data_IF_233777287352
#
_entry.id   IF_233777287352
#
_cell.length_a   1.000
_cell.length_b   1.000
_cell.length_c   1.000
_cell.angle_alpha   90.00
_cell.angle_beta   90.00
_cell.angle_gamma   90.00
#
_symmetry.space_group_name_H-M   'P 1'
#
loop_
_entity.id
_entity.type
_entity.pdbx_description
1 polymer ?
#
# COMPACT_ATOMS: atom_id res chain seq x y z
N UNK A 1 -8.44 10.75 60.32
CA UNK A 1 -8.85 10.80 59.11
C UNK A 1 -8.75 9.49 58.28
N UNK A 2 -9.88 8.43 58.14
CA UNK A 2 -9.90 7.54 56.93
C UNK A 2 -9.30 7.33 55.83
N UNK A 3 -8.31 7.40 55.37
CA UNK A 3 -8.39 7.92 53.21
C UNK A 3 -8.93 6.70 52.69
N UNK A 4 -9.99 6.92 52.54
CA UNK A 4 -10.93 5.64 51.41
C UNK A 4 -10.35 5.97 49.98
N UNK A 5 -9.30 5.00 49.63
CA UNK A 5 -8.81 4.62 49.05
C UNK A 5 -9.44 4.44 47.79
N UNK A 6 -10.49 5.29 46.92
CA UNK A 6 -11.12 4.93 45.93
C UNK A 6 -10.58 3.59 44.73
N UNK A 7 -10.90 2.66 44.99
CA UNK A 7 -10.09 1.95 43.74
C UNK A 7 -10.83 2.54 42.57
N UNK A 8 -10.93 2.95 41.21
CA UNK A 8 -11.21 3.28 40.17
C UNK A 8 -12.09 1.56 39.88
N UNK A 9 -13.32 1.88 39.48
CA UNK A 9 -13.98 0.22 38.82
C UNK A 9 -13.45 -0.04 37.51
N UNK A 10 -12.72 -1.13 37.13
CA UNK A 10 -12.66 -1.89 36.10
C UNK A 10 -12.66 -0.70 34.40
N UNK A 11 -14.40 -0.71 34.70
CA UNK A 11 -14.92 0.58 33.47
C UNK A 11 -14.06 1.47 33.51
N UNK A 12 -14.11 2.15 34.48
CA UNK A 12 -12.88 3.34 34.53
C UNK A 12 -11.49 3.61 34.01
N UNK A 13 -11.19 2.63 34.48
CA UNK A 13 -9.24 2.11 34.06
C UNK A 13 -9.57 2.05 32.23
N UNK A 14 -10.76 1.38 31.83
CA UNK A 14 -10.63 0.41 30.37
C UNK A 14 -11.36 1.59 29.60
N UNK A 15 -12.35 2.25 30.32
CA UNK A 15 -13.04 3.97 29.44
C UNK A 15 -11.53 4.56 28.56
N UNK A 16 -10.63 4.88 29.53
CA UNK A 16 -9.46 6.23 28.44
C UNK A 16 -8.58 5.51 27.44
N UNK A 17 -8.43 3.98 27.43
CA UNK A 17 -8.08 3.06 26.41
C UNK A 17 -8.89 2.72 25.32
N UNK A 18 -9.81 2.96 25.72
CA UNK A 18 -11.55 2.72 24.15
C UNK A 18 -11.48 4.44 23.69
N UNK A 19 -11.44 5.35 24.53
CA UNK A 19 -11.19 6.66 23.83
C UNK A 19 -10.59 7.05 22.43
N UNK A 20 -9.41 6.29 22.03
CA UNK A 20 -8.70 6.62 20.95
C UNK A 20 -9.51 6.08 19.68
N UNK A 21 -10.36 4.89 19.81
CA UNK A 21 -11.05 3.99 18.57
C UNK A 21 -12.44 4.80 18.35
N UNK A 22 -12.55 5.02 17.14
CA UNK A 22 -13.94 5.20 16.56
C UNK A 22 -14.68 3.84 16.20
N UNK A 23 -15.47 3.82 17.40
CA UNK A 23 -16.38 2.54 17.31
C UNK A 23 -16.83 1.95 15.70
N UNK A 24 -17.42 2.67 14.95
CA UNK A 24 -18.12 2.13 13.57
C UNK A 24 -16.94 1.30 13.01
N UNK A 25 -15.78 2.49 12.91
CA UNK A 25 -14.66 2.45 12.51
C UNK A 25 -13.59 0.96 12.64
N UNK A 26 -13.65 0.89 14.12
CA UNK A 26 -13.16 -0.56 14.69
C UNK A 26 -13.96 -1.81 14.60
N UNK A 27 -15.15 -1.63 14.23
CA UNK A 27 -16.11 -2.78 13.96
C UNK A 27 -15.80 -3.00 12.38
N UNK A 28 -16.03 -2.07 11.55
CA UNK A 28 -15.66 -1.94 10.10
C UNK A 28 -14.69 -3.07 10.11
N UNK A 29 -13.27 -3.08 10.88
CA UNK A 29 -12.17 -3.34 10.30
C UNK A 29 -12.17 -4.88 11.12
N UNK A 30 -12.82 -5.17 12.31
CA UNK A 30 -13.10 -5.91 12.54
C UNK A 30 -13.80 -7.25 11.83
N UNK A 31 -15.11 -6.81 11.12
CA UNK A 31 -15.85 -7.42 10.15
C UNK A 31 -14.86 -8.15 9.20
N UNK A 32 -14.14 -7.12 8.67
CA UNK A 32 -12.79 -7.32 7.41
C UNK A 32 -11.79 -8.49 7.68
N UNK A 33 -11.71 -8.51 9.19
CA UNK A 33 -10.69 -9.62 9.51
C UNK A 33 -11.17 -10.71 9.48
N UNK A 34 -12.25 -10.64 10.41
CA UNK A 34 -13.65 -12.02 10.32
C UNK A 34 -13.76 -12.33 8.63
N UNK A 35 -14.01 -11.87 8.00
CA UNK A 35 -14.18 -12.42 6.39
C UNK A 35 -12.79 -12.70 5.60
N UNK A 36 -11.67 -12.18 5.76
CA UNK A 36 -10.72 -12.39 5.56
C UNK A 36 -10.10 -13.60 6.19
N UNK A 37 -10.09 -13.84 7.36
CA UNK A 37 -9.90 -15.00 8.52
C UNK A 37 -10.27 -16.33 7.72
N UNK A 38 -11.80 -16.06 7.02
CA UNK A 38 -12.53 -17.21 6.70
C UNK A 38 -12.10 -17.12 5.49
N UNK A 39 -12.10 -16.32 4.59
CA UNK A 39 -11.45 -16.53 3.00
C UNK A 39 -9.95 -17.16 3.34
N UNK A 40 -9.17 -16.82 4.15
CA UNK A 40 -8.17 -17.80 3.81
C UNK A 40 -8.28 -18.95 4.80
N UNK A 41 -9.17 -19.22 5.41
CA UNK A 41 -9.10 -20.81 5.79
C UNK A 41 -9.79 -21.33 4.76
N UNK A 42 -10.77 -20.94 3.41
CA UNK A 42 -11.23 -21.74 2.43
C UNK A 42 -10.65 -21.83 1.51
N UNK A 43 -9.16 -20.89 1.29
CA UNK A 43 -8.88 -20.61 0.28
C UNK A 43 -6.97 -21.68 0.31
N UNK A 44 -6.62 -21.59 1.86
CA UNK A 44 -5.56 -22.43 2.43
C UNK A 44 -5.69 -23.20 3.59
N UNK A 45 -6.62 -24.02 3.69
CA UNK A 45 -7.15 -25.25 4.51
C UNK A 45 -5.79 -26.40 4.23
N UNK A 46 -5.33 -26.51 2.57
CA UNK A 46 -4.15 -27.56 2.77
C UNK A 46 -3.09 -27.48 2.81
N UNK A 47 -3.04 -25.92 3.83
CA UNK A 47 -1.88 -25.59 4.31
C UNK A 47 -2.07 -24.98 5.25
N UNK A 48 -2.09 -25.94 6.73
CA UNK A 48 -2.18 -25.69 7.57
C UNK A 48 -1.43 -25.13 8.70
N UNK A 49 0.08 -24.47 8.19
CA UNK A 49 0.67 -23.73 8.81
C UNK A 49 0.34 -22.53 8.88
N UNK A 50 -0.27 -22.11 6.80
CA UNK A 50 -0.19 -20.58 6.53
C UNK A 50 -1.41 -19.82 7.05
N UNK A 51 -2.55 -20.28 7.96
CA UNK A 51 -3.38 -20.16 8.72
C UNK A 51 -3.45 -19.58 9.91
N UNK A 52 -2.00 -20.14 10.76
CA UNK A 52 -1.58 -19.97 12.14
C UNK A 52 -0.71 -18.54 11.83
N UNK A 53 0.40 -19.13 11.12
CA UNK A 53 0.96 -17.65 10.55
C UNK A 53 -0.05 -16.35 10.42
N UNK A 54 -0.68 -16.75 9.63
CA UNK A 54 -1.53 -15.58 9.09
C UNK A 54 -2.66 -14.77 10.22
N UNK A 55 -2.77 -15.80 10.91
CA UNK A 55 -3.73 -15.39 12.22
C UNK A 55 -2.28 -14.79 13.49
N UNK A 56 -1.58 -14.95 13.30
CA UNK A 56 -0.19 -14.61 14.10
C UNK A 56 0.06 -12.79 13.79
N UNK A 57 -0.16 -13.08 12.23
CA UNK A 57 0.23 -12.04 11.89
C UNK A 57 -0.86 -10.94 11.85
N UNK A 58 -1.79 -11.19 12.05
CA UNK A 58 -3.18 -10.44 12.00
C UNK A 58 -3.28 -10.02 13.93
N UNK A 59 -3.08 -10.86 14.63
CA UNK A 59 -2.38 -10.18 16.19
C UNK A 59 -2.26 -9.61 16.08
N UNK A 60 -0.55 -9.41 15.53
CA UNK A 60 0.50 -8.98 15.61
C UNK A 60 -0.04 -7.70 15.43
N UNK A 61 -0.27 -7.15 14.08
CA UNK A 61 -0.96 -6.23 13.45
C UNK A 61 -2.22 -5.47 14.59
N UNK A 62 -3.32 -6.20 14.95
CA UNK A 62 -4.14 -5.42 15.96
C UNK A 62 -3.52 -4.99 17.18
N UNK A 63 -2.21 -5.75 17.44
CA UNK A 63 -1.22 -5.13 18.84
C UNK A 63 -1.15 -3.30 18.43
N UNK A 64 -0.27 -3.99 16.96
CA UNK A 64 0.38 -2.24 16.98
C UNK A 64 -0.75 -1.30 16.68
N UNK A 65 -1.49 -1.87 16.25
CA UNK A 65 -2.74 -0.84 15.98
C UNK A 65 -3.38 -0.71 16.95
N UNK A 66 -3.57 -0.95 17.96
CA UNK A 66 -3.79 -0.52 19.49
C UNK A 66 -2.79 0.31 20.29
N UNK A 67 -1.78 -0.18 20.26
CA UNK A 67 -0.60 0.66 20.63
C UNK A 67 -0.21 2.34 20.06
N UNK A 68 -0.40 2.47 19.11
CA UNK A 68 -0.51 3.20 18.02
C UNK A 68 -1.33 4.24 18.13
N UNK A 69 -2.61 3.93 18.27
CA UNK A 69 -4.03 4.42 18.75
C UNK A 69 -4.05 5.02 19.85
N UNK A 70 -2.96 4.31 21.15
CA UNK A 70 -3.14 5.25 22.02
C UNK A 70 -2.18 6.85 21.86
N UNK A 71 -1.21 6.91 21.19
CA UNK A 71 -0.78 7.72 21.14
C UNK A 71 -1.12 9.06 20.31
N UNK A 72 -0.48 10.17 20.87
CA UNK A 72 -1.26 11.50 20.64
C UNK A 72 -0.87 12.33 18.86
N UNK A 73 -1.70 12.50 18.46
CA UNK A 73 -0.95 12.76 16.69
C UNK A 73 0.43 13.80 17.01
N UNK A 74 0.14 14.52 17.95
CA UNK A 74 1.16 15.72 18.16
C UNK A 74 2.37 14.89 18.16
N UNK A 75 2.42 13.72 18.99
CA UNK A 75 3.97 13.04 19.29
C UNK A 75 4.38 12.24 18.41
N UNK A 76 3.58 11.68 17.55
CA UNK A 76 3.39 10.81 16.18
C UNK A 76 3.78 12.01 14.60
N UNK A 77 3.53 13.45 14.86
CA UNK A 77 4.13 14.36 13.89
C UNK A 77 5.64 14.33 14.37
N UNK A 78 6.19 14.30 15.27
CA UNK A 78 7.79 14.29 15.92
C UNK A 78 8.25 13.15 15.49
N UNK A 79 7.63 12.08 15.07
CA UNK A 79 8.49 10.58 14.26
C UNK A 79 8.22 11.27 12.44
N UNK A 80 7.35 12.14 12.10
CA UNK A 80 7.52 12.17 10.52
C UNK A 80 8.63 12.17 9.99
N UNK A 81 9.89 13.12 10.45
CA UNK A 81 10.97 13.39 10.29
C UNK A 81 11.73 12.09 10.21
N UNK A 82 12.23 11.81 11.25
CA UNK A 82 12.91 10.09 11.24
C UNK A 82 12.30 9.29 10.22
N UNK A 83 11.10 9.32 10.23
CA UNK A 83 10.49 7.68 9.83
C UNK A 83 10.74 7.69 8.35
N UNK A 84 10.57 9.08 7.73
CA UNK A 84 10.71 9.53 6.09
C UNK A 84 12.25 9.50 6.00
N UNK A 85 13.57 9.63 6.75
CA UNK A 85 14.68 9.83 6.34
C UNK A 85 15.07 8.47 6.39
N UNK A 86 14.68 7.25 7.95
CA UNK A 86 15.01 5.97 8.04
C UNK A 86 14.34 5.39 6.70
N UNK A 87 13.19 5.28 6.16
CA UNK A 87 12.55 4.88 4.81
C UNK A 87 13.15 5.04 3.89
N UNK A 88 13.31 6.34 3.60
CA UNK A 88 14.44 6.74 1.93
C UNK A 88 15.69 6.44 2.74
N UNK A 89 16.13 6.55 3.50
CA UNK A 89 17.86 5.31 3.39
C UNK A 89 17.81 4.01 3.22
N UNK A 90 16.12 3.47 3.98
CA UNK A 90 16.45 1.92 3.78
C UNK A 90 16.14 1.56 2.25
N UNK A 91 15.22 2.59 0.96
CA UNK A 91 15.25 2.15 0.16
C UNK A 91 16.25 2.10 -0.61
N UNK A 92 17.82 3.15 -0.18
CA UNK A 92 18.22 3.48 -1.03
C UNK A 92 18.82 2.21 -0.60
N UNK A 93 19.13 1.66 0.57
CA UNK A 93 19.66 0.54 1.12
C UNK A 93 19.64 -1.01 0.18
N UNK A 94 18.14 -1.10 0.03
CA UNK A 94 17.27 -1.78 -0.90
C UNK A 94 18.11 -1.86 -2.52
N UNK A 95 18.80 -0.74 -2.86
CA UNK A 95 18.91 -0.26 -4.50
C UNK A 95 20.26 -0.93 -4.33
N UNK A 96 21.15 -0.69 -3.40
CA UNK A 96 22.49 -1.17 -3.58
C UNK A 96 22.50 -2.44 -3.03
N UNK A 97 21.65 -3.27 -1.81
CA UNK A 97 22.32 -4.62 -1.35
C UNK A 97 21.15 -5.45 -1.13
N UNK A 98 19.65 -4.77 -2.23
CA UNK A 98 18.15 -5.62 -2.14
C UNK A 98 18.53 -6.93 -2.34
N UNK A 99 17.68 -7.67 -1.67
CA UNK A 99 17.99 -8.83 -2.39
C UNK A 99 16.51 -9.28 -3.65
N UNK A 100 16.95 -9.86 -4.63
CA UNK A 100 15.90 -10.25 -5.86
C UNK A 100 15.36 -11.59 -5.43
N UNK A 101 14.19 -11.08 -5.13
CA UNK A 101 12.97 -11.89 -5.56
C UNK A 101 12.23 -11.94 -6.78
N UNK A 102 11.46 -13.14 -6.86
CA UNK A 102 10.58 -12.62 -8.23
C UNK A 102 10.77 -11.61 -9.29
N UNK A 103 12.05 -11.66 -9.49
CA UNK A 103 12.65 -10.73 -10.94
C UNK A 103 12.45 -8.83 -10.20
N UNK A 104 12.23 -8.87 -8.66
CA UNK A 104 12.44 -7.55 -8.55
C UNK A 104 13.57 -7.75 -7.27
N UNK A 105 13.92 -6.60 -7.00
CA UNK A 105 14.85 -6.00 -5.50
C UNK A 105 13.93 -5.07 -5.22
N UNK A 106 13.51 -5.74 -4.00
CA UNK A 106 12.12 -4.89 -2.90
C UNK A 106 12.39 -5.32 -1.69
N UNK A 107 13.54 -6.31 -1.42
CA UNK A 107 13.69 -6.76 0.06
C UNK A 107 15.00 -6.21 0.40
N UNK A 108 15.13 -6.51 1.56
CA UNK A 108 16.08 -6.12 2.70
C UNK A 108 16.42 -7.00 3.32
N UNK A 109 17.52 -7.82 3.99
CA UNK A 109 17.73 -8.97 4.99
C UNK A 109 18.73 -8.37 6.06
N UNK A 110 17.98 -7.97 7.26
CA UNK A 110 18.64 -7.26 8.22
C UNK A 110 18.41 -8.42 9.57
N UNK A 111 18.68 -9.52 9.29
CA UNK A 111 18.07 -10.73 10.22
C UNK A 111 16.77 -11.25 10.32
N UNK A 112 16.05 -9.98 9.66
CA UNK A 112 14.63 -10.34 8.90
C UNK A 112 14.46 -9.70 7.67
N UNK A 113 13.23 -10.16 6.94
CA UNK A 113 13.41 -9.69 5.72
C UNK A 113 12.03 -8.75 5.43
N UNK A 114 12.20 -7.31 5.74
CA UNK A 114 11.39 -6.00 5.28
C UNK A 114 11.37 -5.48 3.75
N UNK A 115 10.28 -5.22 4.04
CA UNK A 115 9.92 -4.05 2.81
C UNK A 115 10.03 -2.91 2.76
N UNK A 116 10.83 -2.26 2.50
CA UNK A 116 10.99 -0.97 2.92
C UNK A 116 9.84 0.44 1.91
N UNK A 117 9.24 0.06 1.15
CA UNK A 117 8.11 0.51 0.89
C UNK A 117 7.04 0.88 1.27
N UNK A 118 6.81 -0.54 2.62
CA UNK A 118 6.11 -0.52 3.29
C UNK A 118 5.71 0.54 4.38
N UNK A 119 6.96 0.60 5.14
CA UNK A 119 7.44 2.18 5.70
C UNK A 119 6.71 3.50 4.64
N UNK A 120 6.98 3.49 3.65
CA UNK A 120 7.07 4.64 3.08
C UNK A 120 5.73 4.65 2.79
N UNK A 121 4.71 3.92 2.54
CA UNK A 121 3.06 4.64 2.63
C UNK A 121 2.74 4.69 3.63
N UNK A 122 3.31 4.99 5.02
CA UNK A 122 2.54 5.76 6.43
C UNK A 122 3.81 6.87 6.46
N UNK A 123 5.19 6.73 6.24
CA UNK A 123 6.11 7.76 6.34
C UNK A 123 5.68 9.05 5.39
N UNK A 124 5.37 8.86 4.12
CA UNK A 124 5.35 9.53 3.29
C UNK A 124 4.29 11.20 3.68
N UNK A 125 2.89 10.41 3.63
CA UNK A 125 1.70 11.05 4.17
C UNK A 125 2.09 11.88 5.42
N UNK A 126 2.41 11.53 6.58
CA UNK A 126 2.95 12.15 7.83
C UNK A 126 4.29 12.79 7.36
N UNK A 127 5.45 12.98 6.04
CA UNK A 127 5.98 13.58 6.32
C UNK A 127 5.59 15.22 5.54
N UNK A 128 4.59 15.03 4.82
CA UNK A 128 4.35 15.72 3.90
C UNK A 128 3.35 16.65 4.91
N UNK A 129 2.61 16.18 5.89
CA UNK A 129 1.76 16.87 6.27
C UNK A 129 2.85 17.71 7.47
N UNK A 130 3.29 16.91 8.55
CA UNK A 130 4.42 17.58 9.32
C UNK A 130 5.01 19.20 8.53
N UNK A 131 5.20 18.84 7.27
CA UNK A 131 5.96 20.16 6.70
C UNK A 131 4.84 20.81 6.44
N UNK A 132 3.81 21.15 6.06
CA UNK A 132 2.84 21.97 5.56
C UNK A 132 2.26 22.49 7.50
N UNK A 133 2.21 21.78 8.04
CA UNK A 133 1.76 22.42 9.47
C UNK A 133 3.26 23.68 9.90
N UNK A 134 4.64 22.71 10.54
CA UNK A 134 5.42 23.72 10.46
C UNK A 134 5.45 25.21 9.77
N UNK A 135 4.10 25.40 8.54
CA UNK A 135 4.82 26.45 8.07
C UNK A 135 3.18 27.17 7.38
N UNK A 136 2.37 26.75 8.33
CA UNK A 136 0.83 26.74 8.51
C UNK A 136 0.85 28.52 8.64
N UNK A 137 0.22 29.09 8.35
CA UNK A 137 -0.10 30.71 7.74
C UNK A 137 0.66 31.67 7.03
N UNK A 138 1.95 31.06 6.68
CA UNK A 138 3.05 31.67 5.40
C UNK A 138 3.12 30.32 4.19
N UNK A 139 2.48 30.07 3.29
CA UNK A 139 2.02 29.14 2.63
C UNK A 139 2.78 29.84 1.15
N UNK A 140 4.19 29.40 0.88
CA UNK A 140 4.53 30.01 -0.26
C UNK A 140 4.61 29.05 -1.51
N UNK A 141 4.65 29.44 -2.66
CA UNK A 141 4.81 28.82 -3.90
C UNK A 141 5.79 27.48 -3.64
N UNK A 142 7.40 28.08 -3.21
CA UNK A 142 7.99 27.26 -2.69
C UNK A 142 8.08 26.21 -2.00
N UNK A 143 7.28 26.16 -0.86
CA UNK A 143 6.56 25.43 0.16
C UNK A 143 5.89 24.17 -0.99
N UNK A 144 5.23 24.28 -1.89
CA UNK A 144 4.73 23.37 -2.62
C UNK A 144 5.75 22.56 -3.53
N UNK A 145 7.07 23.33 -4.51
CA UNK A 145 7.91 22.79 -5.05
C UNK A 145 8.65 21.85 -3.76
N UNK A 146 9.59 22.50 -3.05
CA UNK A 146 9.85 21.44 -1.46
C UNK A 146 9.02 20.80 -1.74
N UNK A 147 7.66 19.91 -1.36
CA UNK A 147 6.78 18.92 -1.03
C UNK A 147 7.05 17.90 -2.29
N UNK A 148 6.96 18.56 -3.23
CA UNK A 148 6.76 17.82 -4.49
C UNK A 148 7.97 16.96 -4.71
N UNK A 149 9.13 17.73 -4.15
CA UNK A 149 10.50 16.77 -4.41
C UNK A 149 10.61 15.39 -3.17
N UNK A 150 10.18 16.46 -1.87
CA UNK A 150 10.18 15.07 -1.02
C UNK A 150 9.50 14.10 -1.52
N UNK A 151 7.88 14.39 -1.66
CA UNK A 151 7.06 12.99 -2.96
C UNK A 151 7.92 12.34 -4.04
N UNK A 152 8.50 13.12 -4.68
CA UNK A 152 9.33 12.34 -5.85
C UNK A 152 10.57 11.54 -5.45
N UNK A 153 11.27 11.92 -4.45
CA UNK A 153 12.45 10.99 -3.70
C UNK A 153 12.00 9.95 -3.53
N UNK A 154 11.47 9.36 -3.09
CA UNK A 154 10.50 8.10 -2.77
C UNK A 154 10.01 6.89 -3.66
N UNK A 155 9.27 8.01 -4.38
CA UNK A 155 8.27 7.40 -5.62
C UNK A 155 9.80 6.73 -6.27
N UNK A 156 10.46 7.91 -6.92
CA UNK A 156 11.51 7.19 -7.80
C UNK A 156 12.39 6.26 -8.08
N UNK A 157 13.11 6.09 -6.38
CA UNK A 157 13.46 5.11 -5.46
C UNK A 157 12.83 4.22 -6.07
N UNK A 158 11.14 3.46 -5.46
CA UNK A 158 10.14 2.40 -5.72
C UNK A 158 10.09 1.97 -7.27
N UNK A 159 9.91 2.87 -8.00
CA UNK A 159 9.79 2.51 -9.51
C UNK A 159 10.90 2.22 -9.80
N UNK A 160 12.29 2.34 -9.49
CA UNK A 160 13.88 2.08 -9.51
C UNK A 160 13.58 0.59 -8.96
N UNK A 161 12.84 -0.29 -8.10
CA UNK A 161 12.75 -1.18 -7.65
C UNK A 161 11.67 -2.10 -8.39
N UNK A 162 11.28 -1.78 -9.80
CA UNK A 162 10.16 -2.45 -10.44
C UNK A 162 9.18 -2.76 -9.25
N UNK A 163 8.58 -1.57 -8.44
CA UNK A 163 7.38 -1.55 -7.73
C UNK A 163 6.60 -0.87 -7.95
N UNK A 164 5.95 -0.32 -9.30
CA UNK A 164 4.57 0.39 -9.98
C UNK A 164 3.62 0.49 -8.87
N UNK A 165 3.41 -0.23 -8.52
CA UNK A 165 1.73 -0.50 -6.83
C UNK A 165 2.21 0.25 -6.47
N UNK A 166 3.04 -0.17 -5.66
CA UNK A 166 3.81 0.89 -4.39
C UNK A 166 4.07 2.15 -4.89
N UNK A 167 4.57 2.44 -5.73
CA UNK A 167 4.65 4.08 -5.77
C UNK A 167 3.20 4.70 -6.32
N UNK A 168 2.25 4.17 -6.99
CA UNK A 168 1.61 4.82 -7.23
C UNK A 168 0.21 5.42 -6.19
N UNK A 169 0.58 4.04 -4.96
CA UNK A 169 -0.18 4.24 -3.65
C UNK A 169 0.58 5.59 -3.16
N UNK A 170 1.91 5.38 -3.04
CA UNK A 170 2.73 6.41 -2.03
C UNK A 170 2.62 7.96 -2.96
N UNK A 171 2.58 8.12 -4.36
CA UNK A 171 2.24 9.09 -5.02
C UNK A 171 0.78 9.92 -4.89
N UNK A 172 0.12 8.82 -5.21
CA UNK A 172 -1.75 8.90 -4.53
C UNK A 172 -1.70 9.95 -3.39
N UNK A 173 -1.14 8.88 -2.35
CA UNK A 173 -1.55 9.47 -0.64
C UNK A 173 -0.53 11.06 -0.15
N UNK A 174 0.47 10.99 -1.07
CA UNK A 174 1.57 12.34 -1.04
C UNK A 174 0.62 13.42 -2.11
N UNK A 175 0.12 13.42 -2.93
CA UNK A 175 -0.65 14.39 -3.71
C UNK A 175 -1.65 14.54 -2.77
N UNK A 176 -2.41 13.68 -2.25
CA UNK A 176 -3.55 14.07 -1.95
C UNK A 176 -3.44 14.86 -0.32
N UNK A 177 -2.30 14.49 0.47
CA UNK A 177 -1.98 15.71 1.50
C UNK A 177 -1.60 17.18 0.81
N UNK A 178 -0.70 17.53 -0.31
CA UNK A 178 -0.15 18.28 -1.02
C UNK A 178 -1.72 19.41 -0.80
N UNK A 179 -2.62 18.18 -1.75
CA UNK A 179 -4.10 19.12 -2.49
C UNK A 179 -4.53 19.17 -1.27
N UNK A 180 -4.65 18.94 0.29
CA UNK A 180 -5.41 19.30 1.16
C UNK A 180 -4.33 20.53 2.26
N UNK A 181 -3.20 20.61 1.97
CA UNK A 181 -2.42 21.55 2.36
C UNK A 181 -3.12 23.12 1.26
N UNK A 182 -3.68 22.96 0.23
CA UNK A 182 -4.39 24.35 -0.79
C UNK A 182 -3.70 24.73 -1.66
N UNK A 183 -3.26 23.21 -2.44
CA UNK A 183 -2.60 23.42 -3.66
C UNK A 183 -3.53 23.32 -4.86
N UNK A 184 -3.93 24.23 -5.71
CA UNK A 184 -4.81 24.69 -6.49
C UNK A 184 -5.03 23.35 -7.83
N UNK A 185 -6.32 23.06 -7.52
CA UNK A 185 -6.61 21.83 -8.75
C UNK A 185 -6.10 21.87 -10.23
N UNK A 186 -5.57 23.33 -10.35
CA UNK A 186 -5.26 23.79 -11.90
C UNK A 186 -3.79 23.09 -11.89
N UNK A 187 -3.03 22.75 -11.39
CA UNK A 187 -1.86 22.24 -10.96
C UNK A 187 -2.04 20.65 -10.76
N UNK A 188 -2.61 19.77 -10.72
CA UNK A 188 -3.25 18.21 -10.27
C UNK A 188 -3.42 17.73 -11.24
N UNK A 189 -4.79 18.73 -11.91
CA UNK A 189 -5.73 17.86 -12.93
C UNK A 189 -4.75 17.67 -14.31
N UNK A 190 -4.03 18.90 -15.16
CA UNK A 190 -3.01 18.54 -16.11
C UNK A 190 -2.38 16.96 -16.38
N UNK A 191 -1.61 17.07 -15.03
CA UNK A 191 -0.69 15.87 -15.14
C UNK A 191 -1.69 14.54 -15.09
N UNK A 192 -2.34 14.38 -14.33
CA UNK A 192 -4.20 13.23 -14.17
C UNK A 192 -4.45 13.12 -15.48
N UNK A 193 -5.18 13.99 -16.45
CA UNK A 193 -5.16 14.12 -17.54
C UNK A 193 -4.66 13.54 -18.43
N UNK A 194 -3.09 13.94 -18.63
CA UNK A 194 -2.17 13.44 -19.36
C UNK A 194 -1.71 12.25 -18.65
N UNK A 195 -1.80 11.52 -17.73
CA UNK A 195 -1.59 9.93 -17.71
C UNK A 195 -2.83 9.25 -18.32
N UNK A 196 -4.04 9.86 -17.86
CA UNK A 196 -5.52 8.88 -18.36
C UNK A 196 -5.56 8.92 -19.74
N UNK A 197 -5.26 9.81 -20.70
CA UNK A 197 -5.01 10.14 -22.10
C UNK A 197 -3.95 8.82 -22.59
N UNK A 198 -3.04 8.84 -22.06
CA UNK A 198 -1.64 8.39 -22.17
C UNK A 198 -1.73 6.90 -21.63
N UNK A 199 -2.99 6.63 -20.79
CA UNK A 199 -3.42 4.92 -20.61
C UNK A 199 -4.31 4.59 -22.08
N UNK A 200 -5.42 5.43 -22.28
CA UNK A 200 -6.03 5.39 -23.34
C UNK A 200 -5.93 5.41 -24.28
N UNK A 201 -4.51 6.32 -24.60
CA UNK A 201 -4.02 5.85 -26.47
C UNK A 201 -3.24 4.21 -26.77
N UNK A 202 -2.37 3.76 -25.06
CA UNK A 202 -1.74 2.45 -25.09
C UNK A 202 -2.97 1.69 -25.57
N UNK A 203 -4.06 1.41 -24.74
CA UNK A 203 -5.06 0.81 -24.55
C UNK A 203 -5.75 0.65 -26.28
N UNK A 204 -5.80 1.67 -27.06
CA UNK A 204 -6.71 2.41 -28.24
C UNK A 204 -5.89 1.33 -29.18
N UNK A 205 -4.34 1.90 -28.67
CA UNK A 205 -3.32 1.10 -30.04
C UNK A 205 -2.79 -0.06 -29.59
N UNK A 206 -3.29 -0.54 -28.47
CA UNK A 206 -3.01 -2.10 -27.75
C UNK A 206 -2.80 -3.14 -29.05
N UNK A 207 -2.99 -3.03 -30.34
CA UNK A 207 -3.07 -4.17 -31.53
C UNK A 207 -1.57 -3.91 -32.35
N UNK A 208 -1.34 -2.88 -31.99
CA UNK A 208 0.13 -1.66 -32.92
C UNK A 208 1.41 -2.16 -31.84
N UNK A 209 0.78 -1.48 -30.51
CA UNK A 209 1.81 -1.63 -29.71
C UNK A 209 2.35 -2.85 -29.01
N UNK A 210 1.64 -3.50 -29.12
CA UNK A 210 1.65 -4.90 -28.64
C UNK A 210 2.02 -6.29 -29.91
N UNK A 211 1.98 -5.88 -31.15
CA UNK A 211 2.31 -6.37 -32.67
C UNK A 211 3.75 -7.10 -31.93
N UNK A 212 3.89 -8.56 -32.26
CA UNK A 212 5.58 -9.21 -32.28
C UNK A 212 6.29 -8.08 -33.16
N UNK A 213 7.40 -8.18 -32.59
CA UNK A 213 8.26 -7.32 -33.24
C UNK A 213 8.59 -5.73 -33.10
N UNK A 214 7.26 -5.29 -32.20
CA UNK A 214 7.23 -3.82 -31.97
C UNK A 214 8.49 -3.62 -30.19
N UNK A 215 8.95 -2.95 -30.53
CA UNK A 215 9.73 -2.28 -29.18
C UNK A 215 10.08 -1.16 -28.23
N UNK A 216 9.83 -0.95 -27.27
CA UNK A 216 8.73 0.09 -26.74
C UNK A 216 10.40 0.34 -26.44
N UNK A 217 10.97 1.91 -27.16
CA UNK A 217 12.50 2.71 -26.95
C UNK A 217 12.98 2.33 -25.04
N UNK A 218 11.65 3.30 -24.53
CA UNK A 218 11.75 3.98 -23.12
C UNK A 218 11.45 2.45 -22.33
N UNK A 219 10.70 1.64 -22.57
CA UNK A 219 10.61 0.04 -21.64
C UNK A 219 11.41 -0.81 -21.65
N UNK A 220 11.61 -1.69 -20.74
CA UNK A 220 12.11 -2.92 -20.78
C UNK A 220 11.39 -4.43 -20.99
N UNK A 221 11.85 -4.75 -21.58
CA UNK A 221 11.22 -6.34 -22.52
C UNK A 221 10.01 -6.84 -21.17
N UNK A 222 10.54 -6.66 -19.92
CA UNK A 222 9.51 -7.33 -18.60
C UNK A 222 7.88 -6.06 -18.54
N UNK A 223 8.73 -4.76 -18.99
CA UNK A 223 7.70 -3.92 -18.38
C UNK A 223 6.07 -4.04 -19.68
N UNK A 224 7.02 -3.63 -21.35
CA UNK A 224 6.28 -4.44 -21.94
C UNK A 224 5.63 -5.80 -21.71
N UNK A 225 6.00 -6.84 -21.72
CA UNK A 225 5.28 -7.70 -21.80
C UNK A 225 3.77 -7.97 -20.06
N UNK A 226 4.20 -7.28 -19.02
CA UNK A 226 3.26 -6.92 -18.12
C UNK A 226 2.20 -6.32 -19.06
N UNK A 227 2.98 -5.26 -19.74
CA UNK A 227 1.18 -4.00 -19.58
C UNK A 227 0.35 -5.42 -21.38
N UNK A 228 0.88 -5.71 -22.41
CA UNK A 228 0.61 -6.63 -23.12
C UNK A 228 -0.16 -7.49 -22.80
N UNK A 229 0.79 -8.53 -21.65
CA UNK A 229 -0.24 -9.50 -21.02
C UNK A 229 -1.27 -8.82 -19.92
N UNK A 230 -1.62 -7.63 -19.62
CA UNK A 230 -2.43 -7.13 -18.81
C UNK A 230 -3.79 -6.73 -19.65
N UNK A 231 -3.43 -6.58 -20.75
CA UNK A 231 -4.50 -5.78 -22.16
C UNK A 231 -5.01 -7.01 -23.14
N UNK A 232 -4.31 -7.82 -23.00
CA UNK A 232 -4.65 -9.06 -23.46
C UNK A 232 -3.66 -10.77 -23.21
N UNK A 233 -4.18 -11.04 -21.96
CA UNK A 233 -3.72 -12.12 -21.38
C UNK A 233 -3.65 -13.97 -22.26
N UNK A 234 -4.59 -13.55 -22.88
CA UNK A 234 -4.62 -15.47 -23.66
C UNK A 234 -3.33 -15.40 -25.43
N UNK A 235 -2.32 -14.25 -25.02
CA UNK A 235 -1.36 -14.07 -25.78
C UNK A 235 -0.19 -15.68 -25.43
N UNK A 236 -0.34 -15.79 -23.41
CA UNK A 236 0.54 -16.57 -22.90
C UNK A 236 0.09 -17.08 -21.91
N UNK A 237 -0.86 -17.63 -22.19
CA UNK A 237 -1.80 -18.66 -21.53
C UNK A 237 -1.18 -19.53 -20.39
N UNK A 238 -0.50 -20.19 -20.80
CA UNK A 238 0.33 -20.94 -20.14
C UNK A 238 1.86 -20.50 -18.99
N UNK A 239 2.06 -19.28 -19.90
CA UNK A 239 3.42 -18.56 -19.48
C UNK A 239 2.10 -17.32 -18.38
N UNK A 240 2.69 -16.12 -18.80
CA UNK A 240 2.50 -15.09 -17.64
C UNK A 240 1.18 -14.77 -17.99
N UNK A 241 0.47 -15.05 -18.51
CA UNK A 241 -1.27 -14.89 -18.29
C UNK A 241 -2.18 -16.02 -17.28
N UNK A 242 -1.29 -17.15 -17.32
CA UNK A 242 -1.83 -17.77 -16.68
C UNK A 242 -2.67 -17.39 -14.97
N UNK A 243 -2.17 -16.95 -14.38
CA UNK A 243 -2.39 -16.34 -13.57
C UNK A 243 -3.61 -15.47 -13.40
N UNK A 244 -3.43 -14.60 -14.38
CA UNK A 244 -4.87 -13.97 -14.66
C UNK A 244 -5.80 -14.76 -15.48
N UNK A 245 -5.57 -15.32 -16.27
CA UNK A 245 -6.77 -16.12 -16.53
C UNK A 245 -7.46 -17.08 -15.56
N UNK A 246 -6.70 -17.73 -14.62
CA UNK A 246 -7.51 -18.57 -13.60
C UNK A 246 -7.76 -17.38 -12.52
N UNK A 247 -7.46 -16.46 -12.34
CA UNK A 247 -8.11 -15.58 -11.62
C UNK A 247 -9.35 -15.38 -12.34
N UNK A 248 -9.56 -14.83 -13.54
CA UNK A 248 -10.71 -14.75 -14.45
C UNK A 248 -11.69 -16.05 -14.25
N UNK A 249 -11.25 -17.53 -14.47
CA UNK A 249 -11.93 -18.85 -14.19
C UNK A 249 -12.50 -18.69 -13.16
N UNK A 250 -11.62 -17.80 -11.76
CA UNK A 250 -12.05 -18.56 -10.21
C UNK A 250 -13.25 -17.28 -10.24
N UNK A 251 -13.18 -16.18 -10.85
CA UNK A 251 -14.04 -15.80 -10.58
C UNK A 251 -15.76 -15.50 -11.15
N UNK A 252 -15.63 -15.89 -12.44
CA UNK A 252 -16.07 -16.29 -13.36
C UNK A 252 -17.41 -17.38 -12.85
N UNK A 253 -16.68 -18.47 -12.77
CA UNK A 253 -17.51 -19.68 -12.36
C UNK A 253 -17.68 -19.74 -10.72
N UNK A 254 -17.75 -19.19 -10.33
CA UNK A 254 -18.09 -18.48 -8.74
C UNK A 254 -19.67 -17.84 -9.04
N UNK A 255 -19.91 -16.60 -9.88
CA UNK A 255 -21.37 -16.08 -10.22
C UNK A 255 -21.48 -15.02 -8.90
N UNK A 256 -22.51 -14.76 -8.81
CA UNK A 256 -22.92 -13.66 -7.83
C UNK A 256 -22.56 -14.13 -6.31
N UNK A 257 -23.30 -15.52 -6.09
CA UNK A 257 -23.17 -16.27 -4.82
C UNK A 257 -21.84 -16.69 -4.37
N UNK A 258 -20.94 -17.14 -5.16
CA UNK A 258 -19.61 -17.39 -5.09
C UNK A 258 -20.46 -19.08 -5.31
N UNK A 259 -18.81 -20.01 -5.27
CA UNK A 259 -19.14 -21.18 -5.33
C UNK A 259 -19.47 -22.20 -3.97
N UNK A 260 -19.53 -21.06 -3.09
CA UNK A 260 -19.38 -21.59 -1.73
C UNK A 260 -18.03 -21.87 -0.98
N UNK A 261 -18.25 -22.00 0.30
CA UNK A 261 -17.37 -22.36 1.45
C UNK A 261 -16.47 -23.92 0.81
N UNK A 262 -15.07 -23.65 1.02
CA UNK A 262 -14.43 -24.58 0.51
C UNK A 262 -14.47 -25.25 -0.81
N UNK A 263 -15.21 -24.54 -1.78
CA UNK A 263 -15.75 -25.35 -2.87
C UNK A 263 -15.19 -24.43 -4.10
N UNK A 264 -13.50 -23.94 -3.77
CA UNK A 264 -12.83 -23.18 -4.45
C UNK A 264 -12.05 -24.08 -5.57
N UNK A 265 -12.45 -23.95 -6.79
CA UNK A 265 -11.37 -25.28 -7.92
C UNK A 265 -10.16 -24.33 -8.19
N UNK A 266 -9.55 -23.69 -7.73
CA UNK A 266 -8.90 -22.92 -8.10
C UNK A 266 -8.15 -22.51 -7.04
N UNK A 267 -7.68 -23.25 -5.98
CA UNK A 267 -6.99 -23.02 -5.04
C UNK A 267 -5.38 -23.68 -5.19
N UNK A 268 -4.67 -23.11 -4.70
CA UNK A 268 -3.14 -22.77 -5.19
C UNK A 268 -2.12 -24.42 -4.87
#
# INVERSE_FOLDING_TARGET
MSTVIHTPSLYQRIRPLLKGFDGPLAFGIFLLVCAGMLTMYSSGFANGARFVDHGRNILLAGFIMFVVAQVPPQRLMAFAVPLYTVGVALLIAVALFGLTKKGARRWLNIGFVIQPSEIMKIAMPLMLAWWFQKREGQLRPLDFLVAGLLLFVPVALIVKQPDLGTAILVLSAGVAVIFFAGLSWFLIVPPIVLGLVGIGLVVFFEPTLCADGFRWPLLHDYQQQRICTLLDPTRDPLGKGFHIIQGMIAIGSGGFWGKGFMQGTQTH
#
